data_IF_930019118464
#
_entry.id   IF_930019118464
#
_cell.length_a   1.000
_cell.length_b   1.000
_cell.length_c   1.000
_cell.angle_alpha   90.00
_cell.angle_beta   90.00
_cell.angle_gamma   90.00
#
_symmetry.space_group_name_H-M   'P 1'
#
loop_
_entity.id
_entity.type
_entity.pdbx_description
1 polymer ?
#
# COMPACT_ATOMS: atom_id res chain seq x y z
N UNK A 1 4.92 17.34 -2.75
CA UNK A 1 4.77 16.92 -1.38
C UNK A 1 4.51 15.64 -1.54
N UNK A 2 5.04 14.34 -1.31
CA UNK A 2 4.82 13.17 -1.50
C UNK A 2 4.15 12.65 -0.02
N UNK A 3 3.00 11.75 -0.14
CA UNK A 3 2.49 11.04 0.78
C UNK A 3 2.77 9.55 0.83
N UNK A 4 3.44 9.14 2.06
CA UNK A 4 3.84 7.53 2.01
C UNK A 4 3.05 6.44 3.26
N UNK A 5 2.07 5.60 2.62
CA UNK A 5 2.00 4.68 3.60
C UNK A 5 2.86 3.96 3.93
N UNK A 6 3.37 3.99 5.65
CA UNK A 6 4.48 3.21 5.81
C UNK A 6 4.35 2.17 6.85
N UNK A 7 5.43 1.05 7.78
CA UNK A 7 5.05 0.17 8.33
C UNK A 7 6.84 -0.22 8.50
N UNK A 8 6.77 0.72 10.07
CA UNK A 8 8.12 1.09 10.62
C UNK A 8 8.50 -0.32 10.79
N UNK A 9 8.09 -1.16 10.72
CA UNK A 9 8.69 -2.58 10.90
C UNK A 9 9.50 -3.33 9.45
N UNK A 10 8.94 -2.74 8.78
CA UNK A 10 8.92 -3.31 7.28
C UNK A 10 10.75 -2.80 6.61
N UNK A 11 11.64 -3.74 6.50
CA UNK A 11 12.82 -3.36 5.83
C UNK A 11 12.23 -2.07 4.46
N UNK A 12 11.54 -2.91 3.55
CA UNK A 12 11.16 -1.78 2.66
C UNK A 12 10.82 -0.67 2.44
N UNK A 13 9.42 -0.49 3.53
CA UNK A 13 9.01 0.44 4.10
C UNK A 13 9.95 1.76 4.47
N UNK A 14 10.97 0.65 5.24
CA UNK A 14 12.07 2.51 6.01
C UNK A 14 12.74 2.62 4.75
N UNK A 15 13.44 2.30 4.03
CA UNK A 15 14.44 1.70 2.78
C UNK A 15 13.73 2.74 1.85
N UNK A 16 12.18 2.89 1.60
CA UNK A 16 11.78 3.91 0.50
C UNK A 16 11.33 4.95 1.62
N UNK A 17 11.17 5.39 2.76
CA UNK A 17 10.99 6.48 3.08
C UNK A 17 12.24 7.45 3.24
N UNK A 18 13.59 6.30 3.18
CA UNK A 18 14.88 7.04 3.40
C UNK A 18 15.29 7.71 2.03
N UNK A 19 14.78 7.15 0.54
CA UNK A 19 15.02 7.50 -0.36
C UNK A 19 14.31 8.77 -0.89
N UNK A 20 13.07 9.07 -0.33
CA UNK A 20 12.10 10.03 -0.20
C UNK A 20 13.02 11.12 0.41
N UNK A 21 13.63 11.01 1.69
CA UNK A 21 14.48 12.11 2.44
C UNK A 21 15.42 12.66 1.87
N UNK A 22 16.50 11.45 1.32
CA UNK A 22 17.84 11.89 0.36
C UNK A 22 17.28 12.56 -0.66
N UNK A 23 16.29 12.48 -1.58
CA UNK A 23 15.44 13.17 -2.74
C UNK A 23 15.09 14.52 -2.23
N UNK A 24 15.25 15.03 -0.72
CA UNK A 24 14.84 16.38 -0.33
C UNK A 24 13.01 16.55 -0.65
N UNK A 25 12.15 15.66 -0.72
CA UNK A 25 10.77 15.44 -0.89
C UNK A 25 10.20 15.89 0.24
N UNK A 26 9.57 16.63 0.68
CA UNK A 26 8.60 17.10 1.63
C UNK A 26 7.79 15.27 1.49
N UNK A 27 8.04 14.60 2.98
CA UNK A 27 7.07 13.47 3.05
C UNK A 27 6.42 14.02 4.20
N UNK A 28 4.15 13.13 3.93
CA UNK A 28 3.92 13.34 5.05
C UNK A 28 3.60 11.57 4.91
N UNK A 29 3.97 11.08 6.34
CA UNK A 29 3.95 10.10 6.82
C UNK A 29 2.78 8.99 7.33
N UNK A 30 2.10 7.91 6.49
CA UNK A 30 0.56 7.89 7.25
C UNK A 30 1.12 6.22 7.84
N UNK A 31 1.11 5.98 8.94
CA UNK A 31 1.19 4.67 9.88
C UNK A 31 -0.72 3.69 9.71
N UNK A 32 -0.57 3.40 8.48
CA UNK A 32 -1.79 2.82 7.57
C UNK A 32 -2.22 1.58 8.64
N UNK A 33 -1.30 0.86 9.06
CA UNK A 33 -1.34 -0.11 9.93
C UNK A 33 -2.10 0.32 11.84
N UNK A 34 -1.81 1.93 11.81
CA UNK A 34 -2.55 2.29 13.08
C UNK A 34 -3.49 3.29 13.15
N UNK A 35 -3.50 3.99 12.05
CA UNK A 35 -4.79 4.61 11.14
C UNK A 35 -5.25 4.20 10.15
N UNK A 36 -5.76 2.89 10.05
CA UNK A 36 -6.59 2.65 8.90
C UNK A 36 -7.40 3.52 7.99
N UNK A 37 -7.22 3.16 6.54
CA UNK A 37 -7.71 4.27 5.86
C UNK A 37 -8.93 3.36 5.10
N UNK A 38 -10.01 4.75 4.55
CA UNK A 38 -10.72 4.41 4.35
C UNK A 38 -11.36 4.13 2.70
N UNK A 39 -12.10 3.75 2.96
CA UNK A 39 -12.08 2.86 1.31
C UNK A 39 -12.02 3.28 0.18
N UNK A 40 -12.34 4.68 0.14
CA UNK A 40 -12.49 6.31 -0.89
C UNK A 40 -10.85 6.29 -0.96
N UNK A 41 -9.94 6.56 0.29
CA UNK A 41 -8.76 6.37 -0.18
C UNK A 41 -8.05 4.76 -1.04
N UNK A 42 -8.58 3.81 -0.47
CA UNK A 42 -7.87 2.81 -0.76
C UNK A 42 -7.97 2.51 -2.79
N UNK A 43 -9.36 2.86 -2.66
CA UNK A 43 -9.79 3.01 -4.19
C UNK A 43 -9.34 4.00 -4.93
N UNK A 44 -9.07 4.82 -4.43
CA UNK A 44 -8.05 5.96 -5.25
C UNK A 44 -6.66 5.53 -5.25
N UNK A 45 -6.17 4.93 -4.35
CA UNK A 45 -4.60 4.27 -4.52
C UNK A 45 -4.98 2.94 -5.35
N UNK A 46 -5.55 2.46 -5.63
CA UNK A 46 -6.10 1.59 -6.53
C UNK A 46 -5.77 2.26 -8.14
N UNK A 47 -6.34 2.99 -8.56
CA UNK A 47 -6.69 3.90 -9.08
C UNK A 47 -5.38 4.85 -9.87
N UNK A 48 -4.54 5.33 -8.98
CA UNK A 48 -3.20 5.75 -9.14
C UNK A 48 -2.33 4.67 -9.23
N UNK A 49 -2.43 3.48 -8.83
CA UNK A 49 -1.17 2.62 -9.39
C UNK A 49 -1.34 1.56 -10.23
N UNK A 50 -3.10 2.16 -10.68
CA UNK A 50 -3.20 1.76 -12.20
C UNK A 50 -3.33 -0.31 -12.12
N UNK A 51 -3.56 -0.79 -10.60
CA UNK A 51 -3.81 -2.15 -10.60
C UNK A 51 -5.16 -2.71 -9.88
N UNK A 52 -5.30 -3.95 -9.79
CA UNK A 52 -6.14 -4.53 -9.59
C UNK A 52 -6.67 -4.82 -7.78
N UNK A 53 -7.62 -4.98 -6.84
CA UNK A 53 -7.43 -4.83 -5.24
C UNK A 53 -6.46 -6.57 -5.66
N UNK A 54 -6.93 -7.24 -6.21
CA UNK A 54 -6.23 -8.87 -6.29
C UNK A 54 -4.41 -8.69 -6.23
N UNK A 55 -3.97 -7.46 -6.88
CA UNK A 55 -2.62 -7.10 -6.97
C UNK A 55 -1.69 -6.40 -5.78
N UNK A 56 -3.01 -5.70 -5.38
CA UNK A 56 -2.06 -5.47 -4.35
C UNK A 56 -2.27 -6.32 -2.98
N UNK A 57 -3.11 -7.43 -2.88
CA UNK A 57 -3.42 -7.78 -1.61
C UNK A 57 -2.00 -8.55 -1.60
N UNK A 58 -1.58 -9.07 0.14
CA UNK A 58 -0.58 -9.57 0.13
C UNK A 58 -1.21 -10.91 0.66
N UNK A 59 -1.11 -12.61 -0.34
CA UNK A 59 -1.69 -13.78 -0.06
C UNK A 59 -0.77 -14.47 0.95
N UNK A 60 0.23 -14.09 1.48
CA UNK A 60 1.14 -14.84 2.32
C UNK A 60 0.95 -14.42 3.56
N UNK A 61 0.47 -13.36 4.15
CA UNK A 61 -0.06 -13.07 5.04
C UNK A 61 -1.21 -14.39 5.95
N UNK A 62 -0.84 -14.73 7.02
CA UNK A 62 -1.60 -15.38 7.98
C UNK A 62 -3.53 -14.65 7.65
N UNK A 63 -3.66 -13.55 7.54
CA UNK A 63 -5.15 -12.86 7.90
C UNK A 63 -5.82 -13.97 6.39
N UNK A 64 -4.83 -13.70 4.97
CA UNK A 64 -5.37 -14.19 4.05
C UNK A 64 -6.26 -14.91 3.91
N UNK A 65 -5.68 -16.34 4.37
CA UNK A 65 -6.36 -17.88 4.46
C UNK A 65 -7.04 -17.64 5.55
N UNK A 66 -7.17 -16.92 7.06
CA UNK A 66 -7.99 -17.33 7.60
C UNK A 66 -9.11 -16.65 7.38
N UNK A 67 -9.19 -15.74 6.48
CA UNK A 67 -10.49 -15.63 5.76
C UNK A 67 -10.92 -15.62 4.71
N UNK A 68 -10.17 -16.97 4.04
CA UNK A 68 -10.66 -17.67 3.28
C UNK A 68 -11.17 -16.80 1.73
N UNK A 69 -10.19 -15.65 1.70
CA UNK A 69 -9.64 -14.71 0.31
C UNK A 69 -9.36 -15.54 -0.86
N UNK A 70 -8.33 -16.68 -0.96
CA UNK A 70 -8.23 -17.90 -2.01
C UNK A 70 -9.40 -18.36 -2.89
N UNK A 71 -10.65 -18.54 -2.39
CA UNK A 71 -11.44 -18.52 -3.11
C UNK A 71 -11.92 -18.90 -4.61
N UNK A 72 -12.22 -18.95 -5.10
CA UNK A 72 -12.60 -18.76 -6.85
C UNK A 72 -13.84 -17.73 -6.65
N UNK A 73 -14.82 -17.51 -5.38
CA UNK A 73 -15.53 -16.70 -5.39
C UNK A 73 -15.70 -15.28 -4.78
N UNK A 74 -14.44 -15.19 -4.84
CA UNK A 74 -13.53 -14.14 -4.03
C UNK A 74 -14.02 -12.73 -4.78
N UNK A 75 -14.52 -11.60 -4.75
CA UNK A 75 -14.70 -10.32 -5.52
C UNK A 75 -13.78 -9.34 -5.08
N UNK A 76 -13.62 -8.28 -5.89
CA UNK A 76 -12.44 -7.04 -5.75
C UNK A 76 -13.65 -6.27 -4.57
N UNK A 77 -14.13 -6.51 -4.26
CA UNK A 77 -15.08 -5.69 -3.33
C UNK A 77 -14.38 -6.53 -1.77
N UNK A 78 -14.51 -7.39 -1.93
CA UNK A 78 -14.70 -8.76 -0.66
C UNK A 78 -12.95 -8.41 -0.52
N UNK A 79 -11.91 -7.85 -1.37
CA UNK A 79 -10.48 -7.94 -1.05
C UNK A 79 -10.11 -6.48 -0.60
N UNK A 80 -11.21 -5.18 -0.86
CA UNK A 80 -11.21 -3.95 -0.90
C UNK A 80 -11.35 -4.00 0.68
N UNK A 81 -12.88 -4.75 1.00
CA UNK A 81 -12.81 -4.79 2.63
C UNK A 81 -11.93 -5.36 3.22
N UNK A 82 -11.34 -6.60 3.28
CA UNK A 82 -10.77 -7.00 3.56
C UNK A 82 -9.45 -6.58 4.11
N UNK A 83 -8.81 -5.80 3.42
CA UNK A 83 -7.76 -4.64 2.88
C UNK A 83 -8.15 -3.49 4.11
N UNK A 84 -9.23 -3.37 4.41
CA UNK A 84 -9.44 -2.12 5.43
C UNK A 84 -9.81 -2.77 6.97
N UNK A 85 -10.00 -4.31 6.72
CA UNK A 85 -10.57 -4.55 7.88
C UNK A 85 -8.74 -5.03 8.46
N UNK A 86 -8.55 -5.36 7.76
CA UNK A 86 -6.84 -5.78 8.46
C UNK A 86 -6.13 -5.51 7.10
N UNK A 87 -5.58 -4.35 7.45
CA UNK A 87 -4.62 -3.32 6.94
C UNK A 87 -2.90 -3.99 6.72
N UNK A 88 -2.77 -5.50 7.27
CA UNK A 88 -1.51 -6.07 6.73
C UNK A 88 -1.34 -6.92 5.45
N UNK A 89 -2.90 -6.97 5.50
CA UNK A 89 -2.80 -7.63 3.91
C UNK A 89 -2.70 -6.88 2.63
N UNK A 90 -2.39 -5.22 3.14
CA UNK A 90 -1.95 -4.24 1.83
C UNK A 90 -0.55 -4.62 1.25
N UNK A 91 0.08 -4.25 0.29
CA UNK A 91 1.42 -4.04 -0.24
C UNK A 91 2.00 -3.06 -0.02
N UNK A 92 2.91 -2.46 0.70
CA UNK A 92 3.79 -1.87 1.81
C UNK A 92 5.16 -1.81 0.90
N UNK A 93 5.20 -0.10 0.87
CA UNK A 93 5.33 0.77 0.96
C UNK A 93 4.44 1.26 -0.18
N UNK A 94 2.93 1.97 -0.17
CA UNK A 94 2.71 2.44 -1.25
C UNK A 94 2.99 3.63 -0.95
N UNK A 95 3.42 4.97 -2.36
CA UNK A 95 3.81 6.15 -2.07
C UNK A 95 3.22 6.81 -3.12
N UNK A 96 2.58 8.06 -2.51
CA UNK A 96 1.86 9.18 -3.48
C UNK A 96 2.80 10.06 -3.75
N UNK A 97 2.62 10.35 -5.70
CA UNK A 97 3.70 11.91 -5.56
C UNK A 97 2.81 12.79 -6.73
N UNK A 98 2.38 13.69 -6.79
CA UNK A 98 2.00 14.31 -8.18
C UNK A 98 0.66 13.50 -8.46
N UNK A 99 -0.18 13.11 -8.05
CA UNK A 99 -1.38 12.50 -8.20
C UNK A 99 -0.96 11.00 -8.97
N UNK A 100 0.46 10.83 -8.75
CA UNK A 100 0.50 9.46 -9.31
C UNK A 100 0.89 8.14 -8.21
N UNK A 101 0.86 6.79 -7.83
CA UNK A 101 1.15 6.34 -7.04
C UNK A 101 2.48 5.03 -7.30
N UNK A 102 2.91 4.57 -6.92
CA UNK A 102 3.80 3.39 -6.60
C UNK A 102 3.90 2.66 -5.58
N UNK A 103 4.19 1.13 -5.54
CA UNK A 103 4.37 0.50 -4.49
C UNK A 103 5.86 0.33 -4.69
N UNK A 104 6.78 0.71 -3.28
CA UNK A 104 8.47 0.66 -3.36
C UNK A 104 8.57 -1.14 -2.72
N UNK A 105 8.20 -1.65 -3.70
CA UNK A 105 8.94 -2.82 -3.79
C UNK A 105 9.48 -3.05 -5.45
N UNK A 106 10.61 -3.26 -6.00
CA UNK A 106 11.71 -2.58 -4.63
C UNK A 106 11.95 -1.23 -4.45
N UNK A 107 12.11 -0.46 -3.50
CA UNK A 107 12.50 1.07 -2.51
C UNK A 107 12.35 1.70 -3.71
N UNK A 108 13.54 1.54 -4.84
CA UNK A 108 13.65 2.44 -5.88
C UNK A 108 12.91 2.50 -7.11
N UNK A 109 11.49 1.65 -6.92
CA UNK A 109 10.88 2.22 -7.43
C UNK A 109 9.89 3.43 -7.46
N UNK A 110 10.47 4.19 -6.49
CA UNK A 110 9.51 5.54 -6.06
C UNK A 110 10.55 6.60 -6.94
N UNK A 111 11.41 6.15 -7.31
CA UNK A 111 11.83 7.03 -8.70
C UNK A 111 11.40 7.35 -10.29
N UNK A 112 10.29 6.29 -10.34
CA UNK A 112 9.10 6.39 -11.15
C UNK A 112 8.08 7.85 -11.22
N UNK A 113 8.45 8.18 -9.85
CA UNK A 113 6.99 9.09 -9.31
C UNK A 113 7.54 10.65 -8.74
N UNK A 114 8.83 10.47 -8.43
CA UNK A 114 9.70 11.45 -7.72
C UNK A 114 9.69 12.84 -9.17
#
# INVERSE_FOLDING_TARGET
MAVIYHNPRCSKSRQTLEILRESNVETNVILYMETPIEQATLLSLLKMLGITPSQLIRRNEADFKRLHLDNDDTTDEDLVNAMIEYPNLMERPIVVHNNTAVIGRPPENVHKIL
#
